data_IF_953892912372
#
_entry.id   IF_953892912372
#
_cell.length_a   1.000
_cell.length_b   1.000
_cell.length_c   1.000
_cell.angle_alpha   90.00
_cell.angle_beta   90.00
_cell.angle_gamma   90.00
#
_symmetry.space_group_name_H-M   'P 1'
#
loop_
_entity.id
_entity.type
_entity.pdbx_description
1 polymer ?
#
# COMPACT_ATOMS: atom_id res chain seq x y z
N UNK A 1 -4.11 20.33 -42.67
CA UNK A 1 -2.82 20.57 -43.23
C UNK A 1 -2.27 19.86 -41.94
N UNK A 2 -1.65 18.80 -42.41
CA UNK A 2 -0.52 17.87 -41.55
C UNK A 2 0.53 18.53 -41.78
N UNK A 3 1.65 18.60 -40.44
CA UNK A 3 2.88 18.25 -40.56
C UNK A 3 3.84 17.83 -39.52
N UNK A 4 4.15 16.45 -39.85
CA UNK A 4 5.03 15.85 -38.81
C UNK A 4 6.45 16.30 -38.67
N UNK A 5 6.75 16.58 -37.94
CA UNK A 5 8.20 16.69 -37.21
C UNK A 5 9.05 15.25 -37.01
N UNK A 6 9.82 14.63 -37.39
CA UNK A 6 11.03 13.84 -37.53
C UNK A 6 11.48 13.12 -36.31
N UNK A 7 11.52 12.46 -35.09
CA UNK A 7 12.88 12.37 -34.32
C UNK A 7 13.90 11.81 -35.09
N UNK A 8 15.11 12.58 -34.58
CA UNK A 8 16.25 11.61 -34.72
C UNK A 8 16.73 11.22 -33.84
N UNK A 9 16.89 9.25 -33.98
CA UNK A 9 17.42 8.57 -32.55
C UNK A 9 18.92 8.59 -33.01
N UNK A 10 19.77 8.73 -31.86
CA UNK A 10 21.36 8.68 -32.32
C UNK A 10 21.62 7.02 -31.92
N UNK A 11 22.09 6.51 -32.54
CA UNK A 11 22.49 5.20 -31.87
C UNK A 11 23.95 5.25 -31.43
N UNK A 12 24.49 4.14 -29.99
CA UNK A 12 25.71 3.82 -29.48
C UNK A 12 25.36 2.62 -28.94
N UNK A 13 26.18 2.08 -28.84
CA UNK A 13 27.10 0.86 -29.53
C UNK A 13 27.28 -0.63 -29.16
N UNK A 14 27.93 -1.41 -29.99
CA UNK A 14 28.09 -2.94 -29.47
C UNK A 14 28.62 -2.77 -28.46
N UNK A 15 28.75 -4.93 -27.94
CA UNK A 15 29.74 -5.20 -27.16
C UNK A 15 29.71 -6.30 -26.74
N UNK A 16 29.97 -7.73 -28.03
CA UNK A 16 29.85 -8.63 -27.51
C UNK A 16 30.91 -9.49 -26.40
N UNK A 17 30.72 -10.11 -26.29
CA UNK A 17 31.55 -11.18 -24.69
C UNK A 17 31.42 -12.59 -25.78
N UNK A 18 32.29 -12.52 -26.24
CA UNK A 18 32.75 -14.21 -26.61
C UNK A 18 33.08 -15.76 -25.20
N UNK A 19 32.47 -16.50 -25.56
CA UNK A 19 32.79 -17.58 -24.51
C UNK A 19 33.77 -18.59 -25.05
N UNK A 20 34.56 -18.62 -24.10
CA UNK A 20 35.14 -19.75 -24.56
C UNK A 20 34.84 -21.73 -23.93
N UNK A 21 35.38 -22.64 -24.86
CA UNK A 21 35.06 -24.19 -24.70
C UNK A 21 36.04 -24.54 -24.07
N UNK A 22 35.90 -25.10 -22.91
CA UNK A 22 37.24 -25.83 -22.27
C UNK A 22 36.83 -27.27 -22.47
N UNK A 23 37.74 -27.85 -22.74
CA UNK A 23 38.05 -29.65 -23.02
C UNK A 23 37.64 -30.59 -21.35
N UNK A 24 37.06 -31.64 -21.79
CA UNK A 24 37.20 -32.51 -21.15
C UNK A 24 38.47 -33.34 -20.59
N UNK A 25 38.78 -33.32 -19.32
CA UNK A 25 39.50 -34.87 -18.61
C UNK A 25 38.96 -35.69 -17.59
N UNK A 26 38.75 -36.58 -17.95
CA UNK A 26 38.36 -37.75 -17.17
C UNK A 26 39.65 -38.66 -16.42
N UNK A 27 39.07 -38.67 -15.31
CA UNK A 27 39.71 -39.62 -14.14
C UNK A 27 39.06 -39.92 -12.90
N UNK A 28 39.51 -41.38 -12.46
CA UNK A 28 38.55 -42.42 -12.13
C UNK A 28 38.37 -42.41 -10.10
N UNK A 29 37.34 -43.07 -9.67
CA UNK A 29 37.06 -44.12 -8.76
C UNK A 29 37.41 -43.30 -7.22
N UNK A 30 36.83 -43.71 -6.12
CA UNK A 30 35.92 -44.45 -6.14
C UNK A 30 34.59 -44.79 -5.60
N UNK A 31 33.34 -45.37 -5.54
CA UNK A 31 32.19 -45.43 -4.72
C UNK A 31 32.67 -45.40 -3.37
N UNK A 32 31.72 -44.24 -2.53
CA UNK A 32 31.38 -44.13 -1.29
C UNK A 32 30.00 -44.21 -1.44
N UNK A 33 29.27 -44.83 -0.53
CA UNK A 33 27.48 -44.66 -0.64
C UNK A 33 27.42 -44.06 1.00
N UNK A 34 26.97 -42.85 0.62
CA UNK A 34 26.56 -42.12 1.44
C UNK A 34 25.04 -42.03 2.26
N UNK A 35 25.00 -42.47 3.58
CA UNK A 35 24.14 -42.47 4.05
C UNK A 35 22.77 -41.00 3.90
N UNK A 36 21.74 -41.82 3.87
CA UNK A 36 20.92 -40.51 3.71
C UNK A 36 20.42 -40.02 5.23
N UNK A 37 21.28 -38.59 5.43
CA UNK A 37 20.50 -37.33 6.63
C UNK A 37 19.74 -36.64 5.51
N UNK A 38 18.85 -36.39 6.37
CA UNK A 38 18.01 -35.86 5.71
C UNK A 38 18.04 -33.97 5.99
N UNK A 39 18.45 -33.94 5.08
CA UNK A 39 18.88 -32.09 4.55
C UNK A 39 17.25 -31.57 4.25
N UNK A 40 16.18 -30.88 4.85
CA UNK A 40 15.52 -30.19 4.87
C UNK A 40 15.98 -29.63 3.75
N UNK A 41 15.45 -28.91 2.44
CA UNK A 41 15.50 -28.25 1.46
C UNK A 41 15.38 -26.65 1.85
N UNK A 42 15.66 -26.02 2.16
CA UNK A 42 15.51 -24.30 2.49
C UNK A 42 15.01 -23.76 1.15
N UNK A 43 13.38 -23.33 1.53
CA UNK A 43 13.09 -22.56 0.14
C UNK A 43 13.67 -21.73 -0.34
N UNK A 44 14.43 -21.46 -1.60
CA UNK A 44 14.60 -20.36 -2.01
C UNK A 44 13.72 -19.33 -1.65
N UNK A 45 13.85 -17.82 -0.99
CA UNK A 45 13.35 -16.34 -1.21
C UNK A 45 13.81 -16.40 -2.50
N UNK A 46 11.67 -16.51 -2.64
CA UNK A 46 11.55 -16.31 -4.62
C UNK A 46 11.51 -14.51 -4.77
N UNK A 47 12.85 -14.24 -4.91
CA UNK A 47 12.93 -12.64 -5.56
C UNK A 47 12.38 -12.99 -6.99
N UNK A 48 11.27 -12.29 -6.76
CA UNK A 48 10.11 -11.54 -7.95
C UNK A 48 10.38 -10.52 -8.78
N UNK A 49 11.12 -10.48 -9.82
CA UNK A 49 12.09 -9.74 -10.87
C UNK A 49 11.48 -10.28 -11.68
N UNK A 50 10.14 -9.80 -12.21
CA UNK A 50 9.61 -9.50 -14.11
C UNK A 50 8.26 -9.71 -13.16
N UNK A 51 7.65 -8.05 -13.38
CA UNK A 51 6.21 -8.08 -13.27
C UNK A 51 6.21 -7.95 -15.14
N UNK A 52 5.25 -8.92 -15.85
CA UNK A 52 4.72 -9.02 -16.68
C UNK A 52 3.99 -7.41 -17.08
N UNK A 53 4.18 -6.56 -18.06
CA UNK A 53 3.75 -5.65 -18.06
C UNK A 53 2.29 -5.54 -19.40
N UNK A 54 2.29 -6.75 -19.29
CA UNK A 54 0.66 -7.51 -20.19
C UNK A 54 0.14 -8.27 -19.57
N UNK A 55 0.05 -8.52 -17.85
CA UNK A 55 -0.72 -9.04 -17.03
C UNK A 55 -1.96 -8.50 -17.23
N UNK A 56 -2.97 -9.38 -18.10
CA UNK A 56 -4.43 -8.88 -18.09
C UNK A 56 -4.90 -8.97 -16.61
N UNK A 57 -4.69 -9.29 -15.54
CA UNK A 57 -5.29 -9.21 -14.18
C UNK A 57 -5.06 -8.02 -13.80
N UNK A 58 -4.30 -6.86 -13.96
CA UNK A 58 -4.24 -5.71 -13.67
C UNK A 58 -2.41 -5.93 -12.27
N UNK A 59 -2.03 -4.09 -12.41
CA UNK A 59 -1.43 -4.38 -11.23
C UNK A 59 -1.42 -4.04 -9.80
N UNK A 60 -0.60 -4.69 -9.07
CA UNK A 60 -0.59 -4.57 -7.66
C UNK A 60 0.14 -3.32 -7.14
N UNK A 61 0.11 -2.86 -5.64
CA UNK A 61 0.98 -1.83 -5.03
C UNK A 61 0.65 -2.16 -3.33
N UNK A 62 1.59 -2.78 -2.70
CA UNK A 62 1.20 -3.42 -1.27
C UNK A 62 2.35 -2.34 -0.65
N UNK A 63 1.84 -1.77 0.37
CA UNK A 63 2.64 -0.99 1.28
C UNK A 63 2.05 -1.33 2.76
N UNK A 64 3.26 -1.87 3.71
CA UNK A 64 2.31 -1.62 5.00
C UNK A 64 3.41 -0.86 6.17
N UNK A 65 2.75 -0.83 7.18
CA UNK A 65 3.51 0.29 8.21
C UNK A 65 3.28 -0.09 10.10
N UNK A 66 3.45 0.32 10.05
CA UNK A 66 3.58 -0.29 11.72
C UNK A 66 3.34 1.16 13.00
N UNK A 67 2.67 1.40 12.81
CA UNK A 67 1.87 3.27 13.45
C UNK A 67 1.54 2.67 15.37
N UNK A 68 2.45 3.46 15.91
CA UNK A 68 2.56 3.74 17.70
C UNK A 68 1.46 4.14 18.09
N UNK A 69 0.24 3.79 17.16
CA UNK A 69 -1.23 4.70 17.66
C UNK A 69 -2.32 3.66 17.66
N UNK A 70 -3.43 4.02 18.33
CA UNK A 70 -4.62 3.04 18.62
C UNK A 70 -5.18 2.71 17.21
N UNK A 71 -5.34 1.43 16.75
CA UNK A 71 -6.32 1.02 15.45
C UNK A 71 -7.83 1.87 15.24
N UNK A 72 -8.09 2.44 16.07
CA UNK A 72 -9.37 3.70 16.08
C UNK A 72 -9.24 4.91 15.50
N UNK A 73 -7.81 5.25 16.17
CA UNK A 73 -7.24 6.41 15.50
C UNK A 73 -6.78 6.89 14.14
N UNK A 74 -6.17 5.84 14.26
CA UNK A 74 -5.95 5.27 12.32
C UNK A 74 -6.90 5.73 11.67
N UNK A 75 -7.83 4.23 12.09
CA UNK A 75 -8.99 4.18 11.46
C UNK A 75 -9.93 5.47 10.95
N UNK A 76 -10.15 6.86 11.98
CA UNK A 76 -10.99 7.88 11.95
C UNK A 76 -10.20 8.56 11.11
N UNK A 77 -8.67 8.53 10.71
CA UNK A 77 -8.25 9.23 9.57
C UNK A 77 -7.91 8.59 8.13
N UNK A 78 -8.35 7.39 7.84
CA UNK A 78 -8.37 6.47 6.83
C UNK A 78 -10.27 6.80 6.29
N UNK A 79 -11.00 6.44 7.57
CA UNK A 79 -12.49 6.54 6.78
C UNK A 79 -13.06 7.97 6.73
N UNK A 80 -11.97 9.17 7.05
CA UNK A 80 -12.06 10.41 6.78
C UNK A 80 -11.90 10.72 5.44
N UNK A 81 -12.64 10.43 4.41
CA UNK A 81 -12.06 10.52 3.21
C UNK A 81 -12.42 12.13 2.78
N UNK A 82 -13.28 12.63 3.34
CA UNK A 82 -13.68 14.41 2.80
C UNK A 82 -12.73 14.93 3.11
N UNK A 83 -11.76 14.21 4.01
CA UNK A 83 -10.21 14.85 4.42
C UNK A 83 -9.28 15.11 3.83
N UNK A 84 -9.10 14.47 2.67
CA UNK A 84 -8.10 13.38 1.91
C UNK A 84 -7.39 15.13 1.11
N UNK A 85 -8.21 15.81 0.76
CA UNK A 85 -7.28 16.95 0.02
C UNK A 85 -6.36 18.48 0.40
N UNK A 86 -6.51 18.16 2.14
CA UNK A 86 -5.87 18.45 2.98
C UNK A 86 -4.60 18.03 2.91
N UNK A 87 -4.37 16.79 3.00
CA UNK A 87 -2.94 16.18 3.24
C UNK A 87 -2.44 14.72 2.53
N UNK A 88 -3.32 14.50 1.52
CA UNK A 88 -2.64 13.71 0.71
C UNK A 88 -2.15 14.23 -0.42
N UNK A 89 -1.11 14.04 -0.80
CA UNK A 89 -0.41 14.50 -1.69
C UNK A 89 -0.71 14.35 -3.29
N UNK A 90 -1.19 15.47 -3.86
CA UNK A 90 -1.73 15.63 -5.30
C UNK A 90 -3.27 15.32 -5.79
N UNK A 91 -4.23 15.24 -4.01
CA UNK A 91 -5.65 14.93 -4.10
C UNK A 91 -5.79 16.30 -3.68
N UNK A 92 -6.32 17.10 -4.89
CA UNK A 92 -6.82 18.77 -5.28
C UNK A 92 -8.16 18.62 -4.75
N UNK A 93 -9.17 17.95 -4.93
CA UNK A 93 -10.56 17.73 -3.92
C UNK A 93 -11.03 16.12 -3.99
N UNK A 94 -11.74 16.66 -2.82
CA UNK A 94 -12.31 15.19 -1.76
C UNK A 94 -13.49 15.21 -1.48
N UNK A 95 -14.59 15.30 -1.77
CA UNK A 95 -16.24 15.19 -1.48
C UNK A 95 -16.57 13.55 -1.20
N UNK A 96 -17.01 13.55 -0.17
CA UNK A 96 -17.87 12.51 -0.02
C UNK A 96 -19.46 13.02 -0.34
N UNK A 97 -20.24 11.88 -1.20
CA UNK A 97 -21.63 12.72 -1.47
C UNK A 97 -22.44 11.99 -1.26
N UNK A 98 -22.09 10.72 -0.50
CA UNK A 98 -23.52 9.51 0.17
C UNK A 98 -22.70 8.92 1.07
N UNK A 99 -23.34 9.25 2.19
CA UNK A 99 -23.00 7.98 3.52
C UNK A 99 -23.54 6.67 3.86
N UNK A 100 -23.21 5.93 4.63
CA UNK A 100 -23.76 4.40 4.99
C UNK A 100 -24.96 4.70 5.52
N UNK A 101 -25.89 4.06 5.90
CA UNK A 101 -26.58 3.76 7.47
C UNK A 101 -26.00 3.78 8.60
N UNK A 102 -25.89 4.27 9.81
CA UNK A 102 -25.12 3.75 11.25
C UNK A 102 -24.85 2.08 11.32
N UNK A 103 -23.42 1.97 11.64
CA UNK A 103 -23.12 0.75 11.84
C UNK A 103 -23.17 0.36 13.21
N UNK A 104 -22.79 -0.60 13.49
CA UNK A 104 -22.49 -1.36 15.31
C UNK A 104 -22.25 -0.57 15.86
N UNK A 105 -21.40 0.52 15.51
CA UNK A 105 -20.89 1.44 16.39
C UNK A 105 -21.39 2.62 16.55
N UNK A 106 -22.94 2.61 15.99
CA UNK A 106 -23.36 4.25 15.93
C UNK A 106 -22.87 5.54 14.71
N UNK A 107 -21.67 5.11 14.02
CA UNK A 107 -21.58 6.07 13.18
C UNK A 107 -21.95 5.33 11.76
N UNK A 108 -21.91 6.94 10.73
CA UNK A 108 -21.62 6.41 9.36
C UNK A 108 -20.62 6.82 8.88
N UNK A 109 -20.30 6.24 7.84
CA UNK A 109 -19.34 6.12 6.88
C UNK A 109 -19.73 6.39 5.49
N UNK A 110 -18.54 7.07 4.52
CA UNK A 110 -18.07 7.50 3.05
C UNK A 110 -18.94 5.97 2.67
N UNK A 111 -19.65 6.31 1.64
CA UNK A 111 -20.59 5.35 0.67
C UNK A 111 -20.33 5.43 -0.69
N UNK A 112 -20.61 6.83 -0.91
CA UNK A 112 -20.21 7.42 -2.43
C UNK A 112 -19.26 8.62 -2.06
N UNK A 113 -17.45 8.69 -3.06
CA UNK A 113 -16.82 9.64 -3.00
C UNK A 113 -16.10 10.11 -4.29
N UNK A 114 -15.96 11.40 -4.40
CA UNK A 114 -15.02 11.87 -5.29
C UNK A 114 -13.81 12.48 -5.40
N UNK A 115 -12.90 12.08 -5.52
CA UNK A 115 -11.38 12.42 -5.46
C UNK A 115 -10.90 13.08 -6.49
N UNK A 116 -10.39 14.19 -6.76
CA UNK A 116 -9.76 14.91 -8.43
C UNK A 116 -8.35 14.89 -7.90
N UNK A 117 -7.49 14.10 -8.49
CA UNK A 117 -5.87 13.54 -8.41
C UNK A 117 -5.47 14.36 -9.59
N UNK A 118 -4.19 15.62 -9.39
CA UNK A 118 -3.49 15.93 -10.64
C UNK A 118 -2.22 16.28 -10.01
N UNK A 119 -1.40 16.14 -10.93
CA UNK A 119 -0.08 16.50 -10.93
C UNK A 119 0.62 16.89 -11.44
N UNK A 120 0.24 18.28 -12.39
CA UNK A 120 0.90 19.28 -12.92
C UNK A 120 -0.15 20.33 -13.11
N UNK A 121 0.21 21.45 -13.32
CA UNK A 121 -0.71 22.39 -14.08
C UNK A 121 -1.89 22.15 -15.21
N UNK A 122 -1.90 20.84 -16.04
CA UNK A 122 -3.13 20.71 -16.85
C UNK A 122 -3.17 19.33 -16.86
N UNK A 123 -3.32 18.36 -15.49
CA UNK A 123 -3.35 17.36 -16.10
C UNK A 123 -4.06 16.83 -14.68
N UNK A 124 -5.17 16.67 -14.65
CA UNK A 124 -6.34 16.26 -13.43
C UNK A 124 -6.93 15.41 -13.88
N UNK A 125 -7.42 14.10 -12.82
CA UNK A 125 -8.61 13.18 -13.48
C UNK A 125 -8.74 13.33 -11.86
N UNK A 126 -10.38 13.00 -12.43
CA UNK A 126 -11.75 12.84 -11.37
C UNK A 126 -11.88 11.08 -11.48
N UNK A 127 -12.19 10.47 -10.13
CA UNK A 127 -11.92 9.03 -9.78
C UNK A 127 -13.39 9.18 -9.03
N UNK A 128 -14.28 8.64 -9.27
CA UNK A 128 -15.68 8.15 -8.43
C UNK A 128 -15.23 6.82 -7.88
N UNK A 129 -15.93 6.77 -6.55
CA UNK A 129 -15.55 5.10 -5.83
C UNK A 129 -16.29 4.94 -4.69
N UNK A 130 -16.98 3.81 -4.91
CA UNK A 130 -17.74 3.42 -3.98
C UNK A 130 -17.08 3.10 -2.69
N UNK A 131 -17.27 3.10 -1.27
CA UNK A 131 -16.47 2.87 -0.32
C UNK A 131 -17.32 2.32 0.84
N UNK A 132 -16.54 1.10 1.28
CA UNK A 132 -16.91 0.16 2.07
C UNK A 132 -16.25 0.30 3.65
N UNK A 133 -16.94 0.08 4.57
CA UNK A 133 -16.10 0.44 5.87
C UNK A 133 -16.56 -0.61 6.71
N UNK A 134 -15.54 -1.11 7.35
CA UNK A 134 -15.82 -2.13 8.62
C UNK A 134 -14.98 -1.73 9.79
N UNK A 135 -16.00 -1.46 10.91
CA UNK A 135 -15.23 -0.24 12.04
C UNK A 135 -14.12 -0.55 12.46
N UNK A 136 -13.66 0.19 12.73
CA UNK A 136 -11.63 -0.29 13.04
C UNK A 136 -11.12 -1.02 12.72
N UNK A 137 -11.36 -1.47 11.66
CA UNK A 137 -10.54 -2.80 10.81
C UNK A 137 -10.36 -2.71 9.23
N UNK A 138 -10.94 -2.04 8.40
CA UNK A 138 -10.71 -2.44 6.93
C UNK A 138 -11.56 -0.78 6.41
N UNK A 139 -11.32 -0.69 5.28
CA UNK A 139 -11.67 0.46 4.46
C UNK A 139 -11.05 -0.06 3.24
N UNK A 140 -12.05 0.04 2.35
CA UNK A 140 -12.22 -0.50 1.09
C UNK A 140 -13.13 0.64 0.00
N UNK A 141 -12.30 0.94 -1.17
CA UNK A 141 -13.04 1.58 -2.27
C UNK A 141 -12.40 1.16 -3.23
N UNK A 142 -14.08 0.95 -4.35
CA UNK A 142 -13.43 0.21 -5.64
C UNK A 142 -14.33 1.21 -6.63
N UNK A 143 -13.82 1.09 -7.84
CA UNK A 143 -14.19 2.00 -9.11
C UNK A 143 -13.83 1.41 -10.07
N UNK A 144 -14.34 1.73 -11.17
CA UNK A 144 -15.10 0.33 -12.42
C UNK A 144 -15.39 -0.51 -12.02
N UNK A 145 -15.02 -1.64 -13.42
CA UNK A 145 -15.40 -2.98 -12.81
C UNK A 145 -14.82 -3.71 -11.34
N UNK A 146 -14.45 -2.82 -10.39
CA UNK A 146 -13.76 -3.65 -9.39
C UNK A 146 -14.64 -3.75 -8.16
N UNK A 147 -14.72 -4.88 -7.94
CA UNK A 147 -16.53 -5.59 -6.86
C UNK A 147 -15.25 -5.16 -5.58
N UNK A 148 -16.32 -5.19 -4.48
CA UNK A 148 -15.99 -5.34 -3.42
C UNK A 148 -15.36 -7.00 -2.74
N UNK A 149 -14.07 -6.99 -2.07
CA UNK A 149 -13.84 -8.06 -1.78
C UNK A 149 -14.02 -8.14 -0.19
N UNK A 150 -15.01 -7.66 0.39
CA UNK A 150 -15.54 -7.50 1.89
C UNK A 150 -16.88 -8.21 1.46
N UNK A 151 -17.03 -9.31 2.76
CA UNK A 151 -17.98 -10.24 3.34
C UNK A 151 -19.42 -9.23 3.55
N UNK A 152 -20.59 -9.81 2.78
CA UNK A 152 -22.03 -8.57 2.82
C UNK A 152 -22.13 -8.38 4.32
N UNK A 153 -22.07 -9.30 5.53
CA UNK A 153 -22.33 -9.34 6.44
C UNK A 153 -21.82 -8.35 7.79
N UNK A 154 -19.97 -8.14 7.08
CA UNK A 154 -19.78 -7.30 7.90
C UNK A 154 -19.74 -5.58 7.24
N UNK A 155 -20.39 -5.48 6.28
CA UNK A 155 -21.19 -4.36 5.66
C UNK A 155 -22.42 -4.08 5.00
N UNK A 156 -23.13 -4.79 6.61
CA UNK A 156 -24.92 -4.49 5.77
C UNK A 156 -25.36 -2.60 6.38
N UNK A 157 -24.21 -2.22 6.70
CA UNK A 157 -24.84 -0.89 6.40
C UNK A 157 -24.51 0.20 5.56
N UNK A 158 -23.75 -0.40 4.63
CA UNK A 158 -23.77 0.10 3.32
C UNK A 158 -24.41 -0.21 2.29
N UNK A 159 -25.33 -0.03 1.34
CA UNK A 159 -26.05 -0.27 0.08
C UNK A 159 -25.47 -1.21 -0.50
N UNK A 160 -26.27 -2.04 -1.66
CA UNK A 160 -25.48 -2.62 -2.38
C UNK A 160 -25.02 -2.12 -3.46
N UNK A 161 -23.99 -2.72 -4.48
CA UNK A 161 -23.77 -1.40 -5.34
C UNK A 161 -24.81 -1.79 -6.45
N UNK A 162 -25.08 -0.65 -7.00
CA UNK A 162 -26.26 -0.49 -8.12
C UNK A 162 -25.29 -0.86 -9.67
N UNK A 163 -25.93 -1.13 -10.49
CA UNK A 163 -25.37 -1.56 -11.65
C UNK A 163 -25.07 -0.16 -12.73
N UNK A 164 -23.60 -0.68 -13.92
CA UNK A 164 -23.35 0.09 -14.48
C UNK A 164 -23.97 1.05 -15.46
N UNK A 165 -25.42 1.76 -15.44
CA UNK A 165 -25.77 2.48 -15.70
C UNK A 165 -26.47 3.65 -14.64
N UNK A 166 -26.50 3.37 -13.26
CA UNK A 166 -27.23 3.83 -12.17
C UNK A 166 -25.95 4.58 -10.94
N UNK A 167 -24.72 3.56 -11.11
CA UNK A 167 -23.66 4.23 -10.51
C UNK A 167 -22.43 4.85 -10.97
N UNK A 168 -22.16 5.82 -10.67
CA UNK A 168 -20.89 6.99 -11.26
C UNK A 168 -19.86 6.09 -10.98
N UNK A 169 -19.32 5.64 -9.98
CA UNK A 169 -18.34 4.70 -9.83
C UNK A 169 -17.60 3.70 -10.58
N UNK A 170 -18.64 2.85 -11.52
CA UNK A 170 -18.62 2.20 -12.20
C UNK A 170 -18.27 2.72 -14.17
N UNK A 171 -18.16 3.91 -13.82
CA UNK A 171 -17.55 4.54 -15.72
C UNK A 171 -16.20 4.52 -15.44
N UNK A 172 -15.54 3.98 -16.62
CA UNK A 172 -14.27 3.73 -17.13
C UNK A 172 -13.83 5.01 -17.29
N UNK A 173 -12.93 5.26 -16.28
CA UNK A 173 -12.08 6.76 -16.83
C UNK A 173 -10.70 6.03 -16.96
N UNK A 174 -9.63 6.88 -17.13
CA UNK A 174 -8.50 6.60 -16.89
C UNK A 174 -8.25 4.90 -16.17
N UNK A 175 -8.53 4.47 -15.26
CA UNK A 175 -8.84 3.43 -14.56
C UNK A 175 -9.51 2.44 -15.09
N UNK A 176 -9.81 1.29 -15.60
CA UNK A 176 -10.85 0.59 -15.75
C UNK A 176 -11.07 -0.75 -14.54
N UNK A 177 -10.30 -0.67 -13.86
CA UNK A 177 -10.36 -1.38 -12.35
C UNK A 177 -9.49 -0.52 -11.14
N UNK A 178 -10.15 -0.22 -9.88
CA UNK A 178 -9.59 0.34 -9.06
C UNK A 178 -10.12 -0.45 -8.13
N UNK A 179 -9.42 -1.12 -7.46
CA UNK A 179 -9.41 -1.11 -5.87
C UNK A 179 -8.38 -0.39 -4.92
N UNK A 180 -8.78 -0.19 -3.89
CA UNK A 180 -7.82 0.23 -2.73
C UNK A 180 -8.58 -0.07 -1.53
N UNK A 181 -7.67 -0.63 -0.63
CA UNK A 181 -7.71 -1.48 0.49
C UNK A 181 -6.55 -1.50 1.87
N UNK A 182 -7.59 -0.76 2.69
CA UNK A 182 -6.64 -0.33 3.94
C UNK A 182 -7.01 -1.66 5.27
N UNK A 183 -6.45 -2.50 5.64
CA UNK A 183 -6.37 -3.60 6.64
C UNK A 183 -5.92 -3.21 7.95
N UNK A 184 -6.28 -2.60 8.95
CA UNK A 184 -5.96 -2.88 10.37
C UNK A 184 -5.68 -4.08 11.50
N UNK A 185 -4.63 -4.03 11.97
CA UNK A 185 -4.42 -5.52 12.69
C UNK A 185 -4.23 -4.69 14.32
N UNK A 186 -4.43 -4.42 15.01
CA UNK A 186 -4.27 -4.51 16.31
C UNK A 186 -3.18 -4.86 16.76
N UNK A 187 -2.12 -4.36 17.62
CA UNK A 187 -1.71 -5.64 18.58
C UNK A 187 -1.01 -4.66 20.01
N UNK A 188 -1.11 -5.32 20.89
CA UNK A 188 -0.60 -5.01 22.02
C UNK A 188 0.77 -4.85 22.32
N UNK A 189 1.51 -3.77 22.46
CA UNK A 189 2.97 -4.29 22.84
C UNK A 189 3.71 -3.93 24.03
N UNK A 190 4.07 -4.63 24.46
CA UNK A 190 4.87 -4.47 25.92
C UNK A 190 6.52 -4.57 25.56
N UNK A 191 7.08 -3.59 25.64
CA UNK A 191 8.82 -3.47 25.52
C UNK A 191 9.19 -4.55 26.36
N UNK A 192 10.06 -5.50 26.25
CA UNK A 192 11.04 -6.31 26.90
C UNK A 192 11.80 -5.42 28.12
N UNK A 193 11.91 -5.99 28.90
CA UNK A 193 13.16 -5.17 30.10
C UNK A 193 14.29 -4.81 29.79
N UNK A 194 14.71 -3.89 30.38
CA UNK A 194 16.40 -3.50 29.92
C UNK A 194 16.98 -4.35 30.45
N UNK A 195 16.78 -5.06 30.93
CA UNK A 195 17.98 -6.64 31.33
C UNK A 195 18.05 -7.43 29.87
N UNK A 196 16.93 -7.75 29.47
CA UNK A 196 16.60 -8.17 27.87
C UNK A 196 17.60 -8.28 26.53
N UNK A 197 18.11 -6.69 26.45
CA UNK A 197 18.92 -6.49 25.71
C UNK A 197 20.53 -6.57 25.95
N UNK A 198 21.35 -7.35 26.94
CA UNK A 198 21.93 -8.05 26.69
C UNK A 198 22.33 -9.41 26.38
N UNK A 199 22.97 -10.10 26.12
CA UNK A 199 23.68 -11.36 25.66
C UNK A 199 23.49 -12.20 26.82
N UNK A 200 23.62 -12.35 28.02
CA UNK A 200 23.81 -12.68 29.41
C UNK A 200 22.68 -12.73 30.08
N UNK A 201 21.68 -11.88 29.88
CA UNK A 201 20.46 -12.18 30.43
C UNK A 201 19.41 -12.61 30.09
N UNK A 202 19.62 -12.98 27.81
CA UNK A 202 17.89 -12.92 27.47
C UNK A 202 16.86 -14.12 27.64
N UNK A 203 17.48 -15.06 28.36
CA UNK A 203 16.91 -16.00 29.24
C UNK A 203 16.46 -15.66 30.36
N UNK A 204 16.12 -14.63 30.55
CA UNK A 204 15.58 -14.83 32.16
C UNK A 204 14.62 -13.72 32.42
N UNK A 205 14.11 -13.00 30.88
CA UNK A 205 12.29 -12.33 30.17
C UNK A 205 11.60 -13.27 30.74
N UNK A 206 11.13 -13.89 31.30
CA UNK A 206 9.67 -15.12 32.35
C UNK A 206 9.86 -13.86 33.51
N UNK A 207 11.26 -13.58 34.01
CA UNK A 207 11.12 -12.88 35.55
C UNK A 207 10.72 -11.92 35.75
N UNK A 208 11.04 -10.87 34.63
CA UNK A 208 11.38 -9.57 34.64
C UNK A 208 10.26 -8.57 33.82
N UNK A 209 9.78 -7.69 33.86
CA UNK A 209 8.40 -6.61 32.89
C UNK A 209 9.47 -5.54 33.06
N UNK A 210 9.25 -4.93 31.79
CA UNK A 210 9.78 -3.52 31.64
C UNK A 210 8.62 -2.56 32.53
N UNK A 211 9.16 -1.87 32.94
CA UNK A 211 8.86 -0.79 33.59
C UNK A 211 7.82 0.32 32.64
N UNK A 212 8.36 0.37 31.80
CA UNK A 212 7.21 0.86 30.92
C UNK A 212 5.66 0.31 29.84
N UNK A 213 4.97 1.02 29.97
CA UNK A 213 3.69 0.74 30.13
C UNK A 213 3.36 -0.31 29.01
N UNK A 214 2.39 -1.05 28.71
CA UNK A 214 1.90 -1.49 26.80
C UNK A 214 1.72 -0.94 26.31
N UNK A 215 1.93 -0.56 25.46
CA UNK A 215 1.24 0.79 24.22
C UNK A 215 0.45 -0.15 23.13
N UNK A 216 -0.53 0.76 22.89
CA UNK A 216 -1.39 0.17 21.40
C UNK A 216 -0.55 0.52 19.89
N UNK A 217 -0.62 -0.59 19.47
CA UNK A 217 0.43 -0.45 18.41
C UNK A 217 -0.88 -1.36 17.25
N UNK A 218 -0.54 -0.48 16.18
CA UNK A 218 -1.36 -0.99 15.11
C UNK A 218 -0.43 -0.96 13.80
N UNK A 219 -0.38 -2.52 12.85
CA UNK A 219 0.15 -2.86 11.49
C UNK A 219 -1.06 -1.99 10.69
N UNK A 220 -0.59 -1.34 9.52
CA UNK A 220 -1.38 -0.93 8.45
C UNK A 220 -1.28 -1.38 7.34
N UNK A 221 -1.58 -2.08 6.71
CA UNK A 221 -1.66 -2.64 4.94
C UNK A 221 -2.75 -1.92 4.22
N UNK A 222 -1.91 -1.18 3.16
CA UNK A 222 -2.68 -0.84 2.18
C UNK A 222 -2.03 -1.52 0.80
N UNK A 223 -3.17 -2.14 0.08
CA UNK A 223 -3.12 -2.73 -0.92
C UNK A 223 -3.70 -2.07 -1.97
N UNK A 224 -3.26 -1.53 -3.31
CA UNK A 224 -3.83 -0.89 -4.45
C UNK A 224 -3.73 -1.86 -5.55
N UNK A 225 -5.26 -2.83 -6.13
CA UNK A 225 -5.36 -3.41 -7.17
C UNK A 225 -5.83 -2.39 -8.51
N UNK A 226 -4.72 -1.83 -9.74
CA UNK A 226 -5.59 -1.32 -10.41
C UNK A 226 -5.02 -1.81 -11.87
N UNK A 227 -6.00 -1.11 -12.94
CA UNK A 227 -5.73 -1.36 -14.17
C UNK A 227 -6.57 -0.34 -14.99
N UNK A 228 -5.10 0.14 -15.99
CA UNK A 228 -5.32 0.97 -16.87
C UNK A 228 -6.10 0.96 -17.60
N UNK A 229 -7.20 1.84 -18.48
CA UNK A 229 -8.56 1.70 -19.68
C UNK A 229 -7.48 1.67 -21.22
N UNK A 230 -6.22 2.02 -21.00
CA UNK A 230 -5.21 2.71 -22.13
C UNK A 230 -4.47 1.74 -21.45
N UNK A 231 -3.71 0.47 -22.52
CA UNK A 231 -2.47 0.19 -22.12
C UNK A 231 -1.12 0.74 -21.79
N UNK A 232 -1.11 2.02 -22.70
CA UNK A 232 0.09 2.83 -23.13
C UNK A 232 0.17 3.59 -21.78
N UNK A 233 -1.13 3.94 -20.90
CA UNK A 233 -0.86 4.65 -19.84
C UNK A 233 0.23 3.70 -18.35
N UNK A 234 -0.82 2.98 -19.03
CA UNK A 234 0.14 1.94 -17.70
C UNK A 234 1.04 1.53 -17.57
N UNK A 235 1.96 1.43 -19.16
CA UNK A 235 3.40 1.57 -19.43
C UNK A 235 4.16 2.47 -19.09
N UNK A 236 3.32 3.45 -19.22
CA UNK A 236 4.00 4.93 -19.07
C UNK A 236 4.18 5.81 -17.33
N UNK A 237 3.13 5.21 -17.09
CA UNK A 237 3.01 5.18 -15.55
C UNK A 237 3.70 4.40 -14.32
N UNK A 238 4.30 2.93 -15.14
CA UNK A 238 4.47 2.16 -14.14
C UNK A 238 5.25 2.22 -12.74
N UNK A 239 6.41 3.30 -13.34
CA UNK A 239 7.57 3.80 -12.58
C UNK A 239 7.63 4.92 -11.58
N UNK A 240 6.55 5.46 -11.50
CA UNK A 240 6.00 6.14 -10.84
C UNK A 240 4.62 5.78 -9.61
N UNK A 241 4.02 4.71 -9.82
CA UNK A 241 3.51 4.17 -9.41
C UNK A 241 3.96 3.79 -7.49
N UNK A 242 4.84 2.88 -7.42
CA UNK A 242 5.35 2.62 -6.29
C UNK A 242 5.45 4.11 -5.12
N UNK A 243 6.55 5.34 -5.68
CA UNK A 243 6.67 6.24 -5.25
C UNK A 243 5.61 6.83 -4.78
N UNK A 244 4.75 7.14 -5.59
CA UNK A 244 2.80 7.32 -5.32
C UNK A 244 2.65 6.69 -3.74
N UNK A 245 2.27 5.83 -3.92
CA UNK A 245 2.19 4.56 -2.74
C UNK A 245 2.71 4.93 -1.51
N UNK A 246 4.11 5.08 -1.91
CA UNK A 246 5.08 5.39 -0.70
C UNK A 246 4.57 6.76 0.04
N UNK A 247 4.69 7.78 -0.96
CA UNK A 247 3.86 9.38 -0.52
C UNK A 247 2.69 8.97 0.09
N UNK A 248 1.88 8.50 -0.39
CA UNK A 248 0.85 8.07 0.36
C UNK A 248 0.25 8.18 1.90
N UNK A 249 1.34 6.84 1.58
CA UNK A 249 1.46 6.14 2.98
C UNK A 249 1.84 7.06 4.33
N UNK A 250 3.01 7.94 4.03
CA UNK A 250 3.51 8.63 4.68
C UNK A 250 2.89 9.94 5.08
N UNK A 251 1.94 10.16 3.87
CA UNK A 251 1.04 11.44 4.55
C UNK A 251 -0.07 10.93 5.48
N UNK A 252 -0.88 10.03 5.27
CA UNK A 252 -1.43 9.51 6.59
C UNK A 252 -1.04 9.21 8.11
N UNK A 253 0.55 8.55 7.77
CA UNK A 253 1.04 8.50 9.02
C UNK A 253 0.96 10.08 9.96
N UNK A 254 1.78 10.97 8.90
CA UNK A 254 1.90 12.41 9.45
C UNK A 254 0.77 13.06 10.28
N UNK A 255 -1.12 12.54 9.06
CA UNK A 255 -2.26 12.93 9.29
C UNK A 255 -2.38 12.12 10.74
N UNK A 256 -2.57 11.10 10.86
CA UNK A 256 -2.47 10.01 12.01
C UNK A 256 -1.95 10.87 13.49
N UNK A 257 -0.68 11.26 13.30
CA UNK A 257 0.40 11.95 13.88
C UNK A 257 -0.06 13.55 14.75
N UNK A 258 -0.22 13.88 13.98
CA UNK A 258 -1.06 15.43 14.00
C UNK A 258 -2.79 15.52 15.11
N UNK A 259 -3.54 14.10 14.18
CA UNK A 259 -4.75 13.79 14.81
C UNK A 259 -4.63 13.68 16.60
N UNK A 260 -3.38 12.87 16.73
CA UNK A 260 -3.53 12.35 18.17
C UNK A 260 -2.55 13.09 19.31
N UNK A 261 -1.73 13.72 18.29
CA UNK A 261 -0.39 14.79 19.53
C UNK A 261 -1.13 15.77 19.64
N UNK A 262 -2.09 16.47 18.63
CA UNK A 262 -2.78 17.64 18.46
C UNK A 262 -1.54 18.61 17.51
N UNK A 263 -1.92 19.94 17.64
CA UNK A 263 -0.79 21.01 16.71
C UNK A 263 0.38 21.42 17.10
N UNK A 264 0.20 21.03 18.57
CA UNK A 264 1.53 21.65 20.16
C UNK A 264 2.41 20.66 19.58
N UNK A 265 3.27 19.39 19.05
CA UNK A 265 4.08 19.00 19.16
C UNK A 265 4.83 18.80 17.75
N UNK A 266 4.17 19.62 16.37
CA UNK A 266 5.00 19.61 15.20
C UNK A 266 5.87 21.18 15.35
N UNK A 267 5.17 21.77 16.03
CA UNK A 267 6.02 23.19 16.73
C UNK A 267 7.86 22.76 17.26
N UNK A 268 7.73 21.58 17.93
CA UNK A 268 9.10 20.91 18.11
C UNK A 268 10.14 20.52 17.31
N UNK A 269 9.81 19.51 16.04
CA UNK A 269 10.31 19.44 15.07
C UNK A 269 11.38 20.04 14.14
N UNK A 270 10.43 22.05 14.23
CA UNK A 270 10.61 22.58 13.02
C UNK A 270 11.94 23.52 14.50
N UNK A 271 12.12 23.44 15.42
CA UNK A 271 12.94 24.41 16.42
C UNK A 271 14.00 23.64 16.53
N UNK A 272 14.01 22.11 16.12
CA UNK A 272 15.19 21.25 16.33
C UNK A 272 16.47 21.12 14.73
N UNK A 273 16.13 21.64 14.13
CA UNK A 273 17.17 21.70 12.55
C UNK A 273 17.64 22.81 12.40
N UNK A 274 17.60 24.12 12.84
CA UNK A 274 17.93 25.39 13.29
C UNK A 274 18.86 25.73 14.09
N UNK A 275 19.99 25.05 14.68
CA UNK A 275 21.28 24.87 15.27
C UNK A 275 22.71 23.71 14.82
N UNK A 276 22.90 23.85 13.67
CA UNK A 276 24.39 23.57 13.30
C UNK A 276 25.04 24.37 12.55
#
# INVERSE_FOLDING_TARGET
MATVKTLRLVSNALQTATRPLCLQSRTATPYITPTNHDRQPTLPFRRTFLTNPLNPAGSELVASRTLRYPAKAIYSVISDVASYSHFIPYCQSSVVTKSSSPAENGKTYPEEAKLVIGFNEGVSEEFWSRVYCIPDRVVEAVSGNAETSLPPEQIEHHSSRPPAGEDRSRNESVLSHLSTKWTLRPYHYKPPPTSAMSKETTHMNHQETSEVDAQEKCEVHLAILYKFANPMYGIMSQAAAPKVAEKMIEAFERRVQAVVEGPSHALKERKGVGKM
#
